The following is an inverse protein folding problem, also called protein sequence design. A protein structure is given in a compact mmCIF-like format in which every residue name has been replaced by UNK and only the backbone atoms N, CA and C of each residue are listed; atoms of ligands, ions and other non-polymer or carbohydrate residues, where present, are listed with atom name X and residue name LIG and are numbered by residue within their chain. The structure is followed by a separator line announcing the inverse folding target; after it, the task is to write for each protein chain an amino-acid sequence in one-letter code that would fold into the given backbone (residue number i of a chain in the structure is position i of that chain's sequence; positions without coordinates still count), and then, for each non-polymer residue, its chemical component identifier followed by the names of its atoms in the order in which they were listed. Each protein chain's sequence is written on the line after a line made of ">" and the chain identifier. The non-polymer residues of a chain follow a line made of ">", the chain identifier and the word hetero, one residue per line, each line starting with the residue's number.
data_IF_612856476259
#
_entry.id   IF_612856476259
#
_cell.length_a   1.000
_cell.length_b   1.000
_cell.length_c   1.000
_cell.angle_alpha   90.00
_cell.angle_beta   90.00
_cell.angle_gamma   90.00
#
_symmetry.space_group_name_H-M   'P 1'
#
loop_
_entity.id
_entity.type
_entity.pdbx_description
1 polymer ?
2 non-polymer ?
3 non-polymer ?
4 water ?
#
# COMPACT_ATOMS: atom_id res chain seq x y z
N UNK A 4 -10.14 20.88 0.87
CA UNK A 4 -11.15 20.33 -0.02
C UNK A 4 -10.75 18.95 -0.56
N UNK A 5 -9.46 18.73 -0.76
CA UNK A 5 -8.96 17.42 -1.17
C UNK A 5 -8.74 16.52 0.05
N UNK A 6 -9.34 15.34 0.02
CA UNK A 6 -9.08 14.32 1.04
C UNK A 6 -7.69 13.74 0.83
N UNK A 7 -6.80 13.92 1.79
CA UNK A 7 -5.42 13.50 1.62
C UNK A 7 -5.06 12.32 2.51
N UNK A 8 -4.52 11.27 1.89
CA UNK A 8 -4.09 10.09 2.62
C UNK A 8 -2.65 9.75 2.29
N UNK A 9 -2.06 8.92 3.15
CA UNK A 9 -0.65 8.59 3.11
C UNK A 9 -0.50 7.14 3.51
N UNK A 10 0.31 6.39 2.77
CA UNK A 10 0.49 4.99 3.06
C UNK A 10 1.85 4.47 2.70
N UNK A 11 2.14 3.28 3.19
CA UNK A 11 3.36 2.58 2.82
C UNK A 11 3.00 1.56 1.76
N UNK A 12 3.62 1.67 0.59
CA UNK A 12 3.56 0.60 -0.39
C UNK A 12 4.62 -0.41 0.02
N UNK A 13 4.18 -1.37 0.82
CA UNK A 13 5.06 -2.37 1.41
C UNK A 13 5.24 -3.52 0.44
N UNK A 14 6.48 -3.82 0.09
CA UNK A 14 6.80 -4.90 -0.82
C UNK A 14 7.72 -5.92 -0.17
N UNK A 15 7.82 -7.09 -0.80
CA UNK A 15 8.77 -8.11 -0.40
C UNK A 15 9.23 -8.84 -1.64
N UNK A 16 10.46 -9.36 -1.58
CA UNK A 16 11.00 -10.15 -2.68
C UNK A 16 10.28 -11.50 -2.73
N UNK A 17 9.73 -11.86 -3.88
CA UNK A 17 8.93 -13.07 -4.00
C UNK A 17 9.78 -14.33 -3.83
N UNK A 18 9.26 -15.29 -3.09
CA UNK A 18 9.91 -16.59 -2.95
C UNK A 18 9.96 -17.31 -4.28
N UNK A 19 11.01 -18.10 -4.50
CA UNK A 19 11.20 -18.80 -5.75
C UNK A 19 10.03 -19.73 -6.10
N UNK A 20 9.59 -19.66 -7.35
CA UNK A 20 8.59 -20.56 -7.90
C UNK A 20 9.03 -20.92 -9.30
N UNK A 21 9.01 -22.22 -9.65
CA UNK A 21 9.48 -22.59 -11.00
C UNK A 21 8.57 -22.08 -12.11
N UNK A 28 9.17 -8.71 -11.87
CA UNK A 28 7.77 -8.83 -11.53
C UNK A 28 7.96 -9.81 -10.38
N UNK A 29 9.14 -9.60 -9.79
CA UNK A 29 9.79 -10.45 -8.78
C UNK A 29 9.40 -10.03 -7.37
N UNK A 30 8.47 -9.09 -7.26
CA UNK A 30 8.09 -8.59 -5.95
C UNK A 30 6.61 -8.79 -5.71
N UNK A 31 6.23 -8.79 -4.44
CA UNK A 31 4.83 -8.81 -4.05
C UNK A 31 4.58 -7.60 -3.16
N UNK A 32 3.33 -7.17 -3.11
CA UNK A 32 2.93 -5.97 -2.39
C UNK A 32 1.80 -6.32 -1.45
N UNK A 33 1.84 -5.80 -0.23
CA UNK A 33 0.82 -6.14 0.75
C UNK A 33 -0.44 -5.32 0.53
N UNK A 34 -1.53 -6.02 0.18
CA UNK A 34 -2.82 -5.39 -0.03
C UNK A 34 -3.82 -5.87 1.00
N UNK A 35 -4.65 -4.93 1.46
CA UNK A 35 -5.60 -5.16 2.53
C UNK A 35 -7.02 -4.98 2.01
N UNK A 36 -7.90 -5.90 2.36
CA UNK A 36 -9.28 -5.85 1.89
C UNK A 36 -10.16 -5.10 2.89
N UNK A 37 -10.70 -3.98 2.45
CA UNK A 37 -11.51 -3.14 3.31
C UNK A 37 -12.75 -3.87 3.84
N UNK A 38 -13.04 -3.67 5.12
CA UNK A 38 -14.21 -4.27 5.77
C UNK A 38 -15.50 -3.58 5.38
N UNK A 39 -15.41 -2.29 5.05
CA UNK A 39 -16.61 -1.49 4.83
C UNK A 39 -16.91 -1.24 3.35
N UNK A 40 -16.11 -1.82 2.46
CA UNK A 40 -16.31 -1.63 1.04
C UNK A 40 -16.47 -2.96 0.31
N UNK A 41 -16.89 -2.89 -0.95
CA UNK A 41 -17.03 -4.07 -1.78
C UNK A 41 -15.82 -4.24 -2.69
N UNK A 42 -15.17 -5.40 -2.60
CA UNK A 42 -14.01 -5.72 -3.44
C UNK A 42 -12.99 -4.59 -3.49
N UNK A 43 -12.60 -4.10 -2.31
CA UNK A 43 -11.73 -2.93 -2.23
C UNK A 43 -10.42 -3.27 -1.53
N UNK A 44 -9.38 -3.43 -2.34
CA UNK A 44 -8.05 -3.79 -1.87
C UNK A 44 -7.09 -2.64 -2.08
N UNK A 45 -6.39 -2.23 -1.02
CA UNK A 45 -5.38 -1.18 -1.14
C UNK A 45 -4.20 -1.49 -0.23
N UNK A 46 -3.06 -0.81 -0.44
CA UNK A 46 -2.00 -0.89 0.57
C UNK A 46 -2.46 -0.22 1.86
N UNK A 47 -1.70 -0.42 2.95
CA UNK A 47 -1.99 0.32 4.20
C UNK A 47 -1.88 1.83 3.98
N UNK A 48 -2.85 2.59 4.47
CA UNK A 48 -2.88 4.03 4.29
C UNK A 48 -3.94 4.66 5.19
N UNK A 49 -3.84 5.98 5.38
CA UNK A 49 -4.88 6.71 6.06
C UNK A 49 -4.62 8.19 6.15
N UNK A 50 -5.46 8.89 6.91
CA UNK A 50 -5.38 10.33 7.02
C UNK A 50 -4.34 10.81 8.04
N UNK A 51 -3.86 12.02 7.82
CA UNK A 51 -2.99 12.71 8.77
C UNK A 51 -3.56 12.73 10.17
N UNK A 52 -2.70 12.58 11.17
CA UNK A 52 -2.96 13.09 12.51
C UNK A 52 -1.97 14.24 12.78
N UNK A 53 -2.12 14.97 13.88
CA UNK A 53 -1.38 16.21 14.08
C UNK A 53 0.13 16.09 14.08
N UNK A 54 0.77 17.09 13.47
CA UNK A 54 2.22 17.22 13.53
C UNK A 54 2.88 15.99 12.94
N UNK A 55 2.29 15.50 11.86
CA UNK A 55 2.85 14.39 11.11
C UNK A 55 3.26 14.84 9.74
N UNK A 56 4.47 14.45 9.33
CA UNK A 56 4.82 14.45 7.93
C UNK A 56 3.99 13.37 7.23
N UNK A 57 3.92 13.43 5.91
CA UNK A 57 3.25 12.38 5.15
C UNK A 57 3.82 11.02 5.50
N UNK A 58 5.14 10.93 5.61
CA UNK A 58 5.79 9.67 5.93
C UNK A 58 5.41 9.17 7.32
N UNK A 59 5.38 10.07 8.31
CA UNK A 59 4.96 9.68 9.64
C UNK A 59 3.53 9.13 9.63
N UNK A 60 2.64 9.78 8.89
CA UNK A 60 1.27 9.29 8.77
C UNK A 60 1.26 7.88 8.16
N UNK A 61 2.03 7.70 7.09
CA UNK A 61 2.09 6.42 6.41
C UNK A 61 2.57 5.32 7.36
N UNK A 62 3.64 5.60 8.11
CA UNK A 62 4.19 4.64 9.05
C UNK A 62 3.19 4.29 10.14
N UNK A 63 2.54 5.30 10.71
CA UNK A 63 1.56 5.04 11.74
C UNK A 63 0.38 4.23 11.23
N UNK A 64 -0.17 4.60 10.09
CA UNK A 64 -1.31 3.88 9.54
C UNK A 64 -0.94 2.44 9.21
N UNK A 65 0.27 2.23 8.71
CA UNK A 65 0.73 0.89 8.43
C UNK A 65 0.81 0.06 9.71
N UNK A 66 1.35 0.66 10.77
CA UNK A 66 1.40 -0.02 12.06
C UNK A 66 0.00 -0.35 12.59
N UNK A 67 -0.92 0.61 12.51
CA UNK A 67 -2.29 0.39 12.96
C UNK A 67 -2.99 -0.71 12.19
N UNK A 68 -2.75 -0.76 10.89
CA UNK A 68 -3.52 -1.64 10.02
C UNK A 68 -2.92 -3.02 9.82
N UNK A 69 -1.65 -3.19 10.17
CA UNK A 69 -0.96 -4.47 9.93
C UNK A 69 -0.15 -4.96 11.12
N UNK A 70 0.06 -4.11 12.13
CA UNK A 70 0.93 -4.45 13.23
C UNK A 70 2.42 -4.40 12.89
N UNK A 71 2.75 -4.02 11.66
CA UNK A 71 4.15 -3.99 11.24
C UNK A 71 4.72 -2.59 11.44
N UNK A 72 5.73 -2.48 12.29
CA UNK A 72 6.37 -1.20 12.57
C UNK A 72 7.55 -0.95 11.65
N UNK A 73 8.05 0.29 11.64
CA UNK A 73 9.04 0.68 10.65
C UNK A 73 10.40 0.00 10.83
N UNK A 74 10.67 -0.56 12.00
CA UNK A 74 11.93 -1.30 12.18
C UNK A 74 11.94 -2.58 11.34
N UNK A 75 10.76 -2.98 10.84
CA UNK A 75 10.66 -4.21 10.05
C UNK A 75 10.91 -4.01 8.56
N UNK A 76 10.99 -2.76 8.12
CA UNK A 76 11.15 -2.53 6.70
C UNK A 76 12.12 -1.41 6.40
N UNK A 77 12.65 -1.45 5.18
CA UNK A 77 13.58 -0.44 4.70
C UNK A 77 12.83 0.51 3.80
N UNK A 78 12.74 1.77 4.21
CA UNK A 78 12.13 2.79 3.37
C UNK A 78 13.01 3.03 2.17
N UNK A 79 12.41 2.94 0.99
CA UNK A 79 13.16 3.13 -0.24
C UNK A 79 12.87 4.50 -0.85
N UNK A 80 13.72 4.90 -1.78
CA UNK A 80 13.63 6.22 -2.38
C UNK A 80 12.62 6.30 -3.53
N UNK A 81 11.39 5.91 -3.26
CA UNK A 81 10.33 5.96 -4.25
C UNK A 81 9.04 6.38 -3.57
N UNK A 82 8.36 7.36 -4.16
CA UNK A 82 7.03 7.74 -3.71
C UNK A 82 6.20 8.16 -4.90
N UNK A 83 4.89 8.02 -4.79
CA UNK A 83 4.02 8.52 -5.83
C UNK A 83 2.71 8.99 -5.24
N UNK A 84 2.22 10.10 -5.75
CA UNK A 84 0.94 10.63 -5.35
C UNK A 84 -0.08 10.33 -6.44
N UNK A 85 -1.18 9.71 -6.04
CA UNK A 85 -2.29 9.40 -6.93
C UNK A 85 -3.43 10.33 -6.63
N UNK A 86 -3.96 10.99 -7.65
CA UNK A 86 -5.15 11.80 -7.48
C UNK A 86 -6.30 11.15 -8.24
N UNK A 87 -7.42 10.99 -7.56
CA UNK A 87 -8.56 10.30 -8.12
C UNK A 87 -9.83 10.76 -7.46
N UNK A 88 -10.98 10.29 -7.95
CA UNK A 88 -12.24 10.73 -7.38
C UNK A 88 -12.93 9.66 -6.55
N UNK A 89 -13.54 10.12 -5.45
CA UNK A 89 -14.36 9.26 -4.61
C UNK A 89 -15.71 9.95 -4.44
N UNK A 90 -16.72 9.47 -5.17
CA UNK A 90 -18.03 10.10 -5.17
C UNK A 90 -17.91 11.54 -5.66
N UNK A 91 -17.07 11.72 -6.68
CA UNK A 91 -16.76 13.04 -7.25
C UNK A 91 -16.17 14.00 -6.22
N UNK A 92 -15.69 13.46 -5.10
CA UNK A 92 -14.91 14.24 -4.16
C UNK A 92 -13.44 13.93 -4.38
N UNK A 93 -12.63 14.97 -4.63
CA UNK A 93 -11.20 14.78 -4.94
C UNK A 93 -10.44 14.12 -3.80
N UNK A 94 -9.68 13.08 -4.13
CA UNK A 94 -8.81 12.45 -3.17
C UNK A 94 -7.40 12.34 -3.72
N UNK A 95 -6.45 12.45 -2.82
CA UNK A 95 -5.05 12.32 -3.13
C UNK A 95 -4.42 11.37 -2.13
N UNK A 96 -3.72 10.34 -2.62
CA UNK A 96 -3.04 9.43 -1.71
C UNK A 96 -1.58 9.34 -2.12
N UNK A 97 -0.68 9.54 -1.16
CA UNK A 97 0.74 9.41 -1.42
C UNK A 97 1.25 8.12 -0.80
N UNK A 98 1.89 7.29 -1.63
CA UNK A 98 2.48 6.04 -1.18
C UNK A 98 3.99 6.15 -1.19
N UNK A 99 4.60 5.63 -0.12
CA UNK A 99 6.06 5.58 0.03
C UNK A 99 6.46 4.12 -0.01
N UNK A 100 7.38 3.77 -0.91
CA UNK A 100 7.80 2.38 -1.06
C UNK A 100 8.68 1.93 0.09
N UNK A 101 8.44 0.72 0.59
CA UNK A 101 9.32 0.13 1.60
C UNK A 101 9.45 -1.36 1.36
N UNK A 102 10.61 -1.93 1.66
CA UNK A 102 10.78 -3.36 1.52
C UNK A 102 10.81 -4.03 2.88
N UNK A 103 9.89 -4.96 3.06
CA UNK A 103 9.83 -5.75 4.26
C UNK A 103 11.04 -6.66 4.27
N UNK A 104 11.80 -6.64 5.36
CA UNK A 104 13.08 -7.34 5.40
C UNK A 104 12.91 -8.83 5.73
N UNK A 105 11.86 -9.16 6.49
CA UNK A 105 11.46 -10.53 6.75
C UNK A 105 10.13 -10.80 6.06
N UNK A 106 10.14 -11.59 4.99
CA UNK A 106 8.92 -11.84 4.22
C UNK A 106 7.76 -12.34 5.05
N UNK A 107 8.09 -13.06 6.11
CA UNK A 107 7.09 -13.82 6.86
C UNK A 107 6.60 -13.14 8.13
N UNK A 108 6.82 -11.83 8.25
CA UNK A 108 6.28 -11.07 9.36
C UNK A 108 4.77 -11.32 9.51
N UNK A 109 4.32 -11.48 10.74
CA UNK A 109 2.91 -11.76 11.03
C UNK A 109 2.04 -10.52 10.83
N UNK A 110 1.18 -10.54 9.83
CA UNK A 110 0.25 -9.44 9.58
C UNK A 110 -0.94 -9.55 10.53
N UNK A 111 -1.19 -8.49 11.30
CA UNK A 111 -2.28 -8.44 12.26
C UNK A 111 -3.26 -7.37 11.83
N UNK A 112 -4.44 -7.78 11.39
CA UNK A 112 -5.40 -6.83 10.85
C UNK A 112 -6.16 -6.10 11.95
N UNK A 113 -6.63 -4.89 11.63
CA UNK A 113 -7.53 -4.14 12.49
C UNK A 113 -8.95 -4.32 12.00
N UNK A 114 -9.92 -3.66 12.64
CA UNK A 114 -11.31 -3.81 12.21
C UNK A 114 -11.55 -3.19 10.82
N UNK A 115 -10.59 -2.42 10.33
CA UNK A 115 -10.71 -1.77 9.03
C UNK A 115 -10.65 -2.74 7.86
N UNK A 116 -10.08 -3.92 8.10
CA UNK A 116 -9.88 -4.89 7.01
C UNK A 116 -10.25 -6.31 7.42
N UNK A 117 -10.68 -7.09 6.44
CA UNK A 117 -11.10 -8.47 6.72
C UNK A 117 -10.10 -9.50 6.21
N UNK A 118 -9.18 -9.09 5.35
CA UNK A 118 -8.26 -10.03 4.72
C UNK A 118 -7.04 -9.27 4.21
N UNK A 119 -5.97 -9.99 3.91
CA UNK A 119 -4.80 -9.39 3.28
C UNK A 119 -4.23 -10.40 2.31
N UNK A 120 -3.52 -9.90 1.32
CA UNK A 120 -2.84 -10.75 0.36
C UNK A 120 -1.59 -10.04 -0.13
N UNK A 121 -0.52 -10.79 -0.28
CA UNK A 121 0.69 -10.30 -0.92
C UNK A 121 0.52 -10.57 -2.40
N UNK A 122 0.31 -9.53 -3.20
CA UNK A 122 0.01 -9.71 -4.62
C UNK A 122 1.11 -9.16 -5.54
N UNK A 123 1.28 -9.84 -6.66
CA UNK A 123 2.18 -9.33 -7.68
C UNK A 123 1.47 -8.31 -8.54
N UNK A 124 2.24 -7.50 -9.23
CA UNK A 124 1.68 -6.49 -10.12
C UNK A 124 0.73 -7.11 -11.16
N UNK A 125 1.04 -8.33 -11.60
CA UNK A 125 0.22 -9.00 -12.61
C UNK A 125 -1.17 -9.39 -12.11
N UNK A 126 -1.37 -9.32 -10.80
CA UNK A 126 -2.65 -9.69 -10.21
C UNK A 126 -3.58 -8.51 -10.07
N UNK A 127 -3.16 -7.34 -10.57
CA UNK A 127 -3.92 -6.10 -10.37
C UNK A 127 -5.35 -6.17 -10.87
N UNK A 128 -5.55 -6.76 -12.04
CA UNK A 128 -6.91 -6.90 -12.60
C UNK A 128 -7.77 -7.88 -11.80
N UNK A 129 -7.14 -8.96 -11.35
CA UNK A 129 -7.83 -9.97 -10.55
C UNK A 129 -8.37 -9.36 -9.26
N UNK A 130 -7.61 -8.42 -8.70
CA UNK A 130 -8.01 -7.78 -7.45
C UNK A 130 -8.77 -6.48 -7.69
N UNK A 131 -9.15 -6.26 -8.95
CA UNK A 131 -9.95 -5.11 -9.36
C UNK A 131 -9.37 -3.76 -8.93
N UNK A 132 -8.06 -3.65 -9.02
CA UNK A 132 -7.41 -2.38 -8.74
C UNK A 132 -7.72 -1.36 -9.81
N UNK A 133 -7.91 -0.10 -9.41
CA UNK A 133 -8.00 0.97 -10.41
C UNK A 133 -6.66 1.16 -11.12
N UNK A 134 -6.70 1.77 -12.30
CA UNK A 134 -5.50 1.96 -13.10
C UNK A 134 -4.39 2.65 -12.34
N UNK A 135 -4.75 3.63 -11.53
CA UNK A 135 -3.74 4.37 -10.76
C UNK A 135 -2.88 3.43 -9.88
N UNK A 136 -3.55 2.52 -9.19
CA UNK A 136 -2.87 1.58 -8.31
C UNK A 136 -2.12 0.50 -9.07
N UNK A 137 -2.75 -0.03 -10.12
CA UNK A 137 -2.10 -1.03 -10.95
C UNK A 137 -0.78 -0.49 -11.49
N UNK A 138 -0.86 0.74 -11.99
CA UNK A 138 0.29 1.38 -12.58
C UNK A 138 1.34 1.69 -11.51
N UNK A 139 0.89 2.07 -10.31
CA UNK A 139 1.82 2.24 -9.20
C UNK A 139 2.63 0.97 -8.99
N UNK A 140 1.97 -0.18 -9.00
CA UNK A 140 2.74 -1.42 -8.76
C UNK A 140 3.77 -1.66 -9.86
N UNK A 141 3.36 -1.45 -11.12
CA UNK A 141 4.32 -1.67 -12.20
C UNK A 141 5.52 -0.71 -12.13
N UNK A 142 5.24 0.55 -11.84
CA UNK A 142 6.30 1.54 -11.75
C UNK A 142 7.22 1.30 -10.55
N UNK A 143 6.66 0.83 -9.44
CA UNK A 143 7.47 0.47 -8.29
C UNK A 143 8.39 -0.70 -8.65
N UNK A 144 7.87 -1.67 -9.39
CA UNK A 144 8.73 -2.79 -9.79
C UNK A 144 9.85 -2.32 -10.71
N UNK A 145 9.54 -1.36 -11.58
CA UNK A 145 10.58 -0.74 -12.41
C UNK A 145 11.67 -0.09 -11.56
N UNK A 146 11.26 0.64 -10.52
CA UNK A 146 12.24 1.24 -9.61
C UNK A 146 13.08 0.17 -8.93
N UNK A 147 12.44 -0.89 -8.45
CA UNK A 147 13.12 -1.94 -7.70
C UNK A 147 14.15 -2.71 -8.52
N UNK A 148 14.02 -2.64 -9.85
CA UNK A 148 14.93 -3.34 -10.72
C UNK A 148 16.10 -2.48 -11.19
N UNK A 149 16.17 -1.24 -10.71
CA UNK A 149 17.35 -0.41 -10.98
C UNK A 149 18.58 -0.97 -10.25
#
# INVERSE_FOLDING_TARGET
>A
MKINIIKAFGILLCRLKKYNPVTTGDINKFEFLFLKASYADKHWTPPKGLHENNESGLETAVRETLEETGINKDKYKLLNYQKTLKYNVKDKPKETTYYLAMLLNNEENVILSDEHTDYKWIGSHESDTYNLPESLADLLKEAEEFLNKEQL
#
